data_IF_898457029319
#
_entry.id   IF_898457029319
#
_cell.length_a   1.000
_cell.length_b   1.000
_cell.length_c   1.000
_cell.angle_alpha   90.00
_cell.angle_beta   90.00
_cell.angle_gamma   90.00
#
_symmetry.space_group_name_H-M   'P 1'
#
loop_
_entity.id
_entity.type
_entity.pdbx_description
1 polymer ?
#
# COMPACT_ATOMS: atom_id res chain seq x y z
N UNK A 1 -13.46 -15.84 -6.02
CA UNK A 1 -13.19 -15.27 -5.16
C UNK A 1 -11.72 -14.25 -4.99
N UNK A 2 -11.84 -13.12 -4.43
CA UNK A 2 -11.32 -11.99 -4.33
C UNK A 2 -9.63 -12.42 -3.61
N UNK A 3 -8.77 -12.50 -4.66
CA UNK A 3 -7.20 -12.97 -4.28
C UNK A 3 -7.04 -11.71 -3.37
N UNK A 4 -6.79 -11.66 -2.13
CA UNK A 4 -6.71 -10.74 -0.84
C UNK A 4 -5.61 -11.36 -0.45
N UNK A 5 -4.71 -12.74 -0.75
CA UNK A 5 -3.85 -13.35 0.43
C UNK A 5 -2.90 -12.66 0.71
N UNK A 6 -2.46 -11.58 0.04
CA UNK A 6 -1.14 -10.92 0.49
C UNK A 6 -1.52 -9.22 0.92
N UNK A 7 -2.39 -9.00 0.35
CA UNK A 7 -3.19 -7.27 0.04
C UNK A 7 -3.03 -6.99 2.25
N UNK A 8 -2.10 -6.43 2.54
CA UNK A 8 -2.22 -5.75 4.07
C UNK A 8 -2.96 -4.64 4.39
N UNK A 9 -3.79 -4.17 3.06
CA UNK A 9 -4.52 -2.36 3.12
C UNK A 9 -5.53 -3.01 4.40
N UNK A 10 -5.66 -2.04 4.93
CA UNK A 10 -6.82 -1.72 6.06
C UNK A 10 -8.28 -0.56 6.08
N UNK A 11 -8.01 0.03 4.34
CA UNK A 11 -8.95 0.45 4.09
C UNK A 11 -10.03 -0.09 3.42
N UNK A 12 -11.06 -0.48 3.94
CA UNK A 12 -12.38 -1.50 3.43
C UNK A 12 -13.24 -0.89 3.15
N UNK A 13 -13.10 0.53 2.53
CA UNK A 13 -14.05 1.16 1.78
C UNK A 13 -13.47 1.53 0.71
N UNK A 14 -12.24 1.41 0.40
CA UNK A 14 -11.46 2.33 -0.89
C UNK A 14 -12.18 1.26 -1.71
N UNK A 15 -12.70 1.94 -2.73
CA UNK A 15 -13.39 0.82 -3.94
C UNK A 15 -12.22 0.15 -4.75
N UNK A 16 -11.07 0.61 -4.93
CA UNK A 16 -9.64 -0.28 -5.28
C UNK A 16 -9.55 -1.35 -4.33
N UNK A 17 -10.03 -1.57 -3.04
CA UNK A 17 -9.58 -2.44 -2.13
C UNK A 17 -9.69 -3.73 -2.91
N UNK A 18 -8.79 -4.75 -3.26
CA UNK A 18 -9.17 -5.95 -3.75
C UNK A 18 -10.71 -7.21 -3.12
N UNK A 19 -10.97 -6.87 -1.87
CA UNK A 19 -12.07 -6.88 -1.12
C UNK A 19 -13.59 -6.80 -1.75
N UNK A 20 -13.37 -5.71 -2.65
CA UNK A 20 -14.52 -5.27 -3.18
C UNK A 20 -14.58 -5.16 -4.33
N UNK A 21 -13.80 -5.97 -5.00
CA UNK A 21 -14.00 -6.42 -7.08
C UNK A 21 -13.15 -7.72 -7.16
N UNK A 22 -13.12 -8.43 -8.40
CA UNK A 22 -12.27 -9.50 -8.44
C UNK A 22 -11.10 -9.42 -9.14
N UNK A 23 -10.47 -7.86 -9.61
CA UNK A 23 -9.11 -7.37 -9.92
C UNK A 23 -7.75 -7.71 -9.08
N UNK A 24 -8.29 -8.28 -8.19
CA UNK A 24 -6.89 -8.15 -7.45
C UNK A 24 -6.62 -6.54 -6.97
N UNK A 25 -4.88 -6.50 -6.49
CA UNK A 25 -4.62 -5.05 -6.74
C UNK A 25 -4.57 -4.46 -7.72
N UNK A 26 -4.60 -4.53 -9.23
CA UNK A 26 -4.45 -4.27 -10.06
C UNK A 26 -4.94 -2.94 -10.31
N UNK A 27 -5.90 -2.58 -9.58
CA UNK A 27 -6.89 -1.17 -9.78
C UNK A 27 -6.02 -0.35 -8.81
N UNK A 28 -5.61 -0.53 -7.53
CA UNK A 28 -4.53 0.07 -6.82
C UNK A 28 -3.42 0.50 -6.99
N UNK A 29 -2.40 -0.76 -7.84
CA UNK A 29 -1.51 -0.08 -8.62
C UNK A 29 -1.94 0.76 -9.48
N UNK A 30 -2.63 0.59 -10.44
CA UNK A 30 -2.62 1.59 -11.34
C UNK A 30 -2.94 3.39 -11.14
N UNK A 31 -3.68 3.36 -9.81
CA UNK A 31 -3.46 4.65 -9.66
C UNK A 31 -2.31 5.51 -8.59
N UNK A 32 -1.63 4.11 -8.24
CA UNK A 32 -0.17 4.72 -7.33
C UNK A 32 0.70 5.08 -8.47
N UNK A 33 0.88 4.12 -10.00
CA UNK A 33 1.63 4.55 -11.19
C UNK A 33 1.18 6.15 -11.43
N UNK A 34 0.26 5.96 -11.70
CA UNK A 34 -0.57 7.17 -12.12
C UNK A 34 0.10 8.61 -11.11
N UNK A 35 -0.08 8.45 -9.96
CA UNK A 35 -0.21 9.47 -9.08
C UNK A 35 1.73 9.77 -8.50
N UNK A 36 2.45 8.94 -9.10
CA UNK A 36 4.25 8.56 -9.02
C UNK A 36 4.48 8.30 -7.11
N UNK A 37 3.46 7.18 -6.90
CA UNK A 37 3.52 6.65 -5.82
C UNK A 37 3.44 5.03 -5.64
N UNK A 38 3.66 4.39 -4.28
CA UNK A 38 3.72 3.24 -3.69
C UNK A 38 2.46 2.77 -3.59
N UNK A 39 1.67 1.79 -3.37
CA UNK A 39 0.50 1.03 -2.59
C UNK A 39 1.05 1.43 -1.07
N UNK A 40 0.36 1.52 -0.18
CA UNK A 40 0.37 1.34 1.13
C UNK A 40 0.80 -0.12 1.79
N UNK A 41 0.65 -1.01 1.28
CA UNK A 41 1.30 -2.36 1.40
C UNK A 41 2.55 -2.22 1.32
N UNK A 42 3.58 -1.55 0.81
CA UNK A 42 5.07 -1.51 0.45
C UNK A 42 5.25 -0.85 1.92
N UNK A 43 5.27 0.08 2.24
CA UNK A 43 5.15 1.09 3.15
C UNK A 43 5.07 -0.13 4.65
N UNK A 44 3.95 -0.34 4.77
CA UNK A 44 4.01 -1.37 5.97
C UNK A 44 4.78 -2.84 6.07
N UNK A 45 5.40 -3.40 4.62
CA UNK A 45 6.26 -4.47 4.92
C UNK A 45 7.49 -3.90 5.39
N UNK A 46 7.83 -2.89 5.49
CA UNK A 46 9.18 -2.47 5.89
C UNK A 46 9.60 -1.68 6.76
N UNK A 47 7.94 -1.57 7.74
CA UNK A 47 8.13 0.13 9.13
C UNK A 47 6.85 -0.96 10.06
N UNK A 48 7.31 -1.37 11.08
CA UNK A 48 6.51 -1.78 11.96
C UNK A 48 5.47 -1.03 12.98
N UNK A 49 6.19 0.45 12.67
CA UNK A 49 4.96 1.61 13.19
C UNK A 49 3.76 1.47 12.23
N UNK A 50 3.79 1.55 11.25
CA UNK A 50 3.11 1.43 9.58
C UNK A 50 2.45 0.42 9.96
N UNK A 51 2.80 -0.76 10.22
CA UNK A 51 1.87 -1.70 10.12
C UNK A 51 0.19 -1.78 10.34
N UNK A 52 0.12 -0.92 11.25
CA UNK A 52 -1.62 -0.63 11.43
C UNK A 52 -2.30 0.69 11.33
N UNK A 53 -1.06 1.60 11.01
CA UNK A 53 -1.85 3.05 9.95
C UNK A 53 -2.68 2.79 8.68
N UNK A 54 -3.89 3.56 8.94
CA UNK A 54 -4.76 3.22 7.58
C UNK A 54 -4.69 3.69 6.56
N UNK A 55 -3.91 4.93 7.08
CA UNK A 55 -3.49 6.13 5.29
C UNK A 55 -2.06 6.11 5.85
N UNK A 56 -1.66 6.27 4.56
CA UNK A 56 0.06 6.96 4.59
C UNK A 56 0.18 8.21 3.58
N UNK A 57 0.65 8.69 4.35
CA UNK A 57 0.21 10.49 4.48
C UNK A 57 0.90 10.89 3.02
N UNK A 58 2.20 10.54 3.47
CA UNK A 58 3.49 10.66 1.75
C UNK A 58 3.49 9.13 1.49
N UNK A 59 2.29 9.06 0.23
CA UNK A 59 3.00 7.60 -0.86
C UNK A 59 4.11 7.56 -1.54
N UNK A 60 5.05 8.97 -1.98
CA UNK A 60 5.93 9.20 -3.10
C UNK A 60 6.93 7.81 -2.66
N UNK A 61 7.45 7.80 -4.22
CA UNK A 61 8.82 6.64 -4.34
C UNK A 61 10.14 7.78 -3.14
N UNK A 62 9.91 8.67 -3.07
CA UNK A 62 11.09 8.95 -2.25
C UNK A 62 10.96 8.92 -0.41
N UNK A 63 9.52 9.07 -0.27
CA UNK A 63 9.24 8.78 1.49
C UNK A 63 9.36 6.90 1.41
N UNK A 64 9.41 6.42 0.58
CA UNK A 64 9.59 5.33 0.54
C UNK A 64 10.66 4.43 0.66
N UNK A 65 11.81 5.53 -0.44
CA UNK A 65 13.38 5.34 -0.30
C UNK A 65 13.87 5.56 0.96
N UNK A 66 13.87 7.21 1.94
CA UNK A 66 13.94 7.28 2.74
C UNK A 66 13.57 6.45 4.06
N UNK A 67 12.31 6.03 3.87
CA UNK A 67 11.86 4.75 5.38
C UNK A 67 12.66 3.38 5.39
N UNK A 68 12.89 3.09 4.23
CA UNK A 68 13.80 1.77 3.77
C UNK A 68 15.76 1.68 4.13
N UNK A 69 15.79 2.91 3.82
CA UNK A 69 17.57 3.60 4.19
C UNK A 69 17.23 4.23 5.59
N UNK A 70 16.10 4.19 6.49
CA UNK A 70 16.28 4.36 7.93
C UNK A 70 15.88 3.56 8.90
N UNK A 71 15.33 2.42 8.52
CA UNK A 71 15.05 1.20 8.77
C UNK A 71 16.20 0.00 8.14
N UNK A 72 17.22 0.56 7.57
CA UNK A 72 18.20 -1.14 7.63
C UNK A 72 18.66 -0.72 9.06
N UNK A 73 18.89 -2.14 9.65
CA UNK A 73 19.36 -2.87 10.67
C UNK A 73 20.87 -2.40 10.08
#
# INVERSE_FOLDING_TARGET
MANTDFCTCKNYSCKFNPRNHDQGCDLCIKICLNDGALPSCFFRAVSEELRDVKVIDDSSYEAFAKLVLNNKK
#
